data_IF_789625871878
#
_entry.id   IF_789625871878
#
_cell.length_a   1.000
_cell.length_b   1.000
_cell.length_c   1.000
_cell.angle_alpha   90.00
_cell.angle_beta   90.00
_cell.angle_gamma   90.00
#
_symmetry.space_group_name_H-M   'P 1'
#
loop_
_entity.id
_entity.type
_entity.pdbx_description
1 polymer ?
#
# COMPACT_ATOMS: atom_id res chain seq x y z
N UNK A 1 -7.26 17.29 27.65
CA UNK A 1 -5.89 17.32 27.87
C UNK A 1 -5.77 18.12 26.14
N UNK A 2 -4.80 18.68 25.97
CA UNK A 2 -4.59 19.41 24.72
C UNK A 2 -3.10 18.57 24.24
N UNK A 3 -3.22 18.61 22.79
CA UNK A 3 -1.78 17.33 22.56
C UNK A 3 -1.47 17.76 21.14
N UNK A 4 -0.19 17.93 20.76
CA UNK A 4 -0.06 18.33 19.09
C UNK A 4 0.54 17.30 18.79
N UNK A 5 -0.51 16.94 17.59
CA UNK A 5 -0.19 15.68 16.55
C UNK A 5 0.47 16.03 15.39
N UNK A 6 2.06 15.48 15.63
CA UNK A 6 3.09 15.23 15.21
C UNK A 6 2.59 14.28 13.39
N UNK A 7 1.86 13.53 14.11
CA UNK A 7 1.70 11.75 12.76
C UNK A 7 0.73 12.59 11.96
N UNK A 8 -0.12 13.67 11.76
CA UNK A 8 -1.17 14.28 11.27
C UNK A 8 -2.01 13.07 10.55
N UNK A 9 -2.46 12.21 11.12
CA UNK A 9 -3.86 10.78 11.78
C UNK A 9 -3.27 10.26 10.23
N UNK A 10 -1.72 9.63 10.25
CA UNK A 10 -0.98 8.87 9.36
C UNK A 10 -0.57 9.23 8.10
N UNK A 11 -0.35 10.62 7.93
CA UNK A 11 -0.14 11.35 6.93
C UNK A 11 -1.22 11.86 5.86
N UNK A 12 -2.16 11.97 6.20
CA UNK A 12 -3.49 12.44 4.89
C UNK A 12 -3.34 13.89 5.63
N UNK A 13 -3.22 14.06 7.05
CA UNK A 13 -3.74 15.86 7.53
C UNK A 13 -2.30 16.37 7.01
N UNK A 14 -2.14 16.84 5.85
CA UNK A 14 -1.08 17.65 5.80
C UNK A 14 -1.31 19.21 5.86
N UNK A 15 -2.83 19.54 5.74
CA UNK A 15 -3.06 21.02 5.96
C UNK A 15 -3.94 20.83 7.90
N UNK A 16 -3.37 20.18 7.85
CA UNK A 16 -4.28 19.84 9.67
C UNK A 16 -5.81 19.30 9.64
N UNK A 17 -6.17 19.18 10.52
CA UNK A 17 -7.54 18.74 11.22
C UNK A 17 -8.55 19.24 10.21
N UNK A 18 -8.36 20.53 10.44
CA UNK A 18 -10.10 21.59 9.53
C UNK A 18 -9.21 22.43 9.48
N UNK A 19 -8.78 23.01 8.16
CA UNK A 19 -8.17 23.60 7.65
C UNK A 19 -9.30 24.60 6.77
N UNK A 20 -9.30 26.00 6.75
CA UNK A 20 -10.29 26.62 6.43
C UNK A 20 -11.10 26.22 5.34
N UNK A 21 -10.27 26.56 4.11
CA UNK A 21 -10.66 26.61 2.90
C UNK A 21 -10.77 25.34 2.66
N UNK A 22 -10.76 23.99 2.85
CA UNK A 22 -11.03 22.73 3.07
C UNK A 22 -11.81 22.36 3.23
N UNK A 23 -12.49 22.96 4.88
CA UNK A 23 -14.00 22.79 5.53
C UNK A 23 -14.76 23.63 4.59
N UNK A 24 -14.45 24.97 4.04
CA UNK A 24 -15.81 25.09 3.19
C UNK A 24 -16.28 24.83 1.50
N UNK A 25 -14.82 23.95 1.80
CA UNK A 25 -14.89 23.19 0.44
C UNK A 25 -15.50 22.31 0.31
N UNK A 26 -15.82 21.70 1.24
CA UNK A 26 -16.53 20.12 1.85
C UNK A 26 -18.03 20.67 1.90
N UNK A 27 -18.07 21.55 2.29
CA UNK A 27 -18.89 22.15 2.73
C UNK A 27 -20.39 22.25 1.61
N UNK A 28 -19.69 23.26 0.76
CA UNK A 28 -19.98 23.49 -0.58
C UNK A 28 -20.49 22.37 -1.78
N UNK A 29 -19.25 20.69 -1.38
CA UNK A 29 -19.79 19.68 -1.90
C UNK A 29 -20.65 19.21 -1.45
N UNK A 30 -21.02 18.94 -0.17
CA UNK A 30 -22.20 18.31 0.65
C UNK A 30 -23.15 18.92 0.01
N UNK A 31 -23.64 19.96 -0.06
CA UNK A 31 -24.94 20.39 -0.93
C UNK A 31 -25.28 19.77 -1.95
N UNK A 32 -24.50 19.32 -2.94
CA UNK A 32 -24.59 18.66 -4.22
C UNK A 32 -24.42 17.18 -4.15
N UNK A 33 -24.77 16.50 -2.53
CA UNK A 33 -24.26 15.24 -2.44
C UNK A 33 -23.16 14.39 -2.01
N UNK A 34 -23.15 13.27 -1.46
CA UNK A 34 -21.27 12.61 -0.77
C UNK A 34 -21.70 11.22 -1.80
N UNK A 35 -22.74 10.93 -2.16
CA UNK A 35 -21.97 9.23 -2.91
C UNK A 35 -23.01 9.28 -4.01
N UNK A 36 -22.45 8.93 -5.05
CA UNK A 36 -23.34 8.47 -6.53
C UNK A 36 -22.33 7.18 -7.12
N UNK A 37 -23.74 6.47 -8.00
CA UNK A 37 -23.01 5.40 -8.35
C UNK A 37 -22.85 5.31 -9.21
N UNK A 38 -22.19 6.81 -10.41
CA UNK A 38 -21.58 6.74 -11.24
C UNK A 38 -20.63 7.79 -11.36
N UNK A 39 -19.64 7.74 -11.94
CA UNK A 39 -18.46 8.72 -12.19
C UNK A 39 -18.89 10.27 -12.16
N UNK A 40 -17.93 11.35 -10.76
CA UNK A 40 -18.81 12.16 -10.88
C UNK A 40 -17.35 13.40 -11.02
N UNK A 41 -17.88 14.68 -11.77
CA UNK A 41 -17.12 15.41 -12.10
C UNK A 41 -15.61 15.59 -11.64
N UNK A 42 -15.62 15.88 -9.96
CA UNK A 42 -14.78 15.81 -8.84
C UNK A 42 -13.52 14.83 -9.19
N UNK A 43 -14.28 13.79 -9.42
CA UNK A 43 -13.08 12.66 -10.01
C UNK A 43 -11.95 12.99 -10.90
N UNK A 44 -13.14 12.77 -12.12
CA UNK A 44 -12.01 13.26 -13.10
C UNK A 44 -11.36 14.37 -13.16
N UNK A 45 -11.75 15.58 -12.39
CA UNK A 45 -10.69 16.66 -11.91
C UNK A 45 -9.66 16.19 -11.19
N UNK A 46 -9.76 15.54 -9.98
CA UNK A 46 -8.86 14.56 -9.08
C UNK A 46 -8.18 13.62 -10.09
N UNK A 47 -8.63 12.89 -10.83
CA UNK A 47 -7.58 11.87 -11.47
C UNK A 47 -6.90 13.03 -12.11
N UNK A 48 -7.36 13.77 -13.15
CA UNK A 48 -6.92 14.80 -14.30
C UNK A 48 -5.11 15.30 -13.54
N UNK A 49 -5.35 15.88 -12.38
CA UNK A 49 -4.83 16.56 -11.13
C UNK A 49 -3.36 15.28 -11.49
N UNK A 50 -3.89 14.38 -10.92
CA UNK A 50 -2.92 13.16 -10.42
C UNK A 50 -2.15 12.48 -11.64
N UNK A 51 -2.95 12.57 -12.77
CA UNK A 51 -2.17 12.65 -14.18
C UNK A 51 -1.26 13.32 -14.48
N UNK A 52 -1.31 14.79 -14.58
CA UNK A 52 -0.37 15.63 -14.65
C UNK A 52 1.20 15.89 -13.26
N UNK A 53 0.61 15.20 -12.44
CA UNK A 53 1.58 16.04 -11.46
C UNK A 53 2.44 14.13 -11.29
N UNK A 54 1.92 13.16 -12.08
CA UNK A 54 3.01 11.75 -11.52
C UNK A 54 3.30 11.65 -13.26
N UNK A 55 4.51 11.78 -13.72
CA UNK A 55 4.31 11.44 -14.75
C UNK A 55 4.30 10.17 -15.71
N UNK A 56 4.48 8.98 -15.02
CA UNK A 56 4.85 7.69 -15.06
C UNK A 56 2.91 6.94 -15.17
N UNK A 57 2.06 8.02 -14.65
CA UNK A 57 0.46 7.77 -14.20
C UNK A 57 -0.26 8.38 -15.35
N UNK A 58 -0.50 7.06 -16.20
CA UNK A 58 -1.69 6.94 -17.61
C UNK A 58 -3.13 7.14 -17.27
N UNK A 59 -3.63 6.26 -16.19
CA UNK A 59 -5.03 6.24 -16.26
C UNK A 59 -4.95 5.77 -14.12
N UNK A 60 -5.74 6.26 -13.73
CA UNK A 60 -6.14 6.37 -12.34
C UNK A 60 -7.37 5.64 -12.04
N UNK A 61 -7.66 4.91 -10.92
CA UNK A 61 -8.62 4.77 -10.06
C UNK A 61 -8.94 4.53 -8.71
N UNK A 62 -9.68 5.54 -8.48
CA UNK A 62 -9.73 5.39 -6.67
C UNK A 62 -10.86 4.78 -5.91
N UNK A 63 -10.02 4.30 -4.59
CA UNK A 63 -10.67 3.95 -3.71
C UNK A 63 -11.21 4.08 -2.26
N UNK A 64 -11.46 3.53 -1.16
CA UNK A 64 -12.07 4.58 0.14
C UNK A 64 -10.70 4.30 0.99
N UNK A 65 -9.85 3.80 0.71
CA UNK A 65 -8.43 3.35 1.59
C UNK A 65 -7.45 2.62 1.22
N UNK A 66 -6.13 2.47 1.35
CA UNK A 66 -5.13 2.19 1.18
C UNK A 66 -4.71 0.96 1.26
N UNK A 67 -5.69 0.25 1.86
CA UNK A 67 -5.81 -0.65 1.99
C UNK A 67 -6.51 -1.76 0.94
N UNK A 68 -7.86 -1.19 0.28
CA UNK A 68 -8.55 -1.50 -0.64
C UNK A 68 -7.41 -1.10 -2.16
N UNK A 69 -6.79 -0.13 -2.10
CA UNK A 69 -5.63 0.12 -3.11
C UNK A 69 -4.82 -1.06 -3.00
N UNK A 70 -4.24 -1.61 -2.33
CA UNK A 70 -3.01 -2.55 -2.11
C UNK A 70 -3.79 -4.07 -2.08
N UNK A 71 -5.09 -4.71 -2.00
CA UNK A 71 -5.65 -4.85 -2.63
C UNK A 71 -5.75 -5.27 -4.15
N UNK A 72 -6.35 -4.02 -5.07
CA UNK A 72 -6.60 -3.73 -6.13
C UNK A 72 -5.53 -3.97 -7.22
N UNK A 73 -3.88 -3.41 -6.27
CA UNK A 73 -2.92 -3.49 -6.83
C UNK A 73 -1.96 -5.18 -7.05
N UNK A 74 -2.31 -5.89 -5.75
CA UNK A 74 -2.09 -7.22 -5.70
C UNK A 74 -3.04 -8.35 -6.46
N UNK A 75 -4.40 -7.83 -6.61
CA UNK A 75 -5.31 -8.51 -7.50
C UNK A 75 -4.49 -7.95 -9.42
N UNK A 76 -4.25 -7.03 -9.56
CA UNK A 76 -3.19 -6.56 -11.03
C UNK A 76 -2.10 -7.19 -10.94
N UNK A 77 -1.36 -7.37 -9.89
CA UNK A 77 0.08 -7.81 -10.66
C UNK A 77 0.22 -9.72 -10.40
N UNK A 78 -1.26 -10.19 -10.19
CA UNK A 78 -1.74 -11.43 -10.21
C UNK A 78 -2.08 -11.46 -11.57
N UNK A 79 -3.02 -10.84 -11.89
CA UNK A 79 -3.79 -10.51 -13.21
C UNK A 79 -2.62 -10.54 -14.67
N UNK A 80 -2.08 -9.56 -14.60
CA UNK A 80 -0.76 -9.38 -15.25
C UNK A 80 0.41 -10.40 -15.51
N UNK A 81 0.72 -11.06 -14.30
CA UNK A 81 1.84 -12.21 -14.62
C UNK A 81 1.49 -13.41 -14.83
N UNK A 82 0.12 -13.92 -14.03
CA UNK A 82 -0.34 -15.02 -14.38
C UNK A 82 0.51 -15.98 -13.01
N UNK A 83 0.69 -15.13 -11.75
CA UNK A 83 1.44 -15.23 -10.76
C UNK A 83 0.88 -15.41 -9.21
N UNK A 84 0.99 -16.11 -8.47
CA UNK A 84 0.46 -16.18 -7.64
C UNK A 84 1.24 -15.53 -6.08
N UNK A 85 2.50 -15.24 -5.95
CA UNK A 85 3.64 -14.94 -5.07
C UNK A 85 3.22 -13.51 -4.96
N UNK A 86 3.66 -13.01 -4.01
CA UNK A 86 4.32 -11.88 -3.94
C UNK A 86 5.33 -11.49 -2.73
N UNK A 87 6.41 -10.66 -3.53
CA UNK A 87 7.21 -10.10 -1.70
C UNK A 87 6.88 -8.60 -0.99
N UNK A 88 6.35 -8.95 0.16
CA UNK A 88 6.70 -7.71 1.07
C UNK A 88 8.28 -7.39 1.80
N UNK A 89 8.26 -6.44 2.32
CA UNK A 89 9.10 -6.14 3.57
C UNK A 89 8.60 -6.09 5.28
N UNK A 90 9.69 -6.46 6.16
CA UNK A 90 8.97 -6.94 7.36
C UNK A 90 8.84 -5.12 7.98
N UNK A 91 7.99 -4.93 8.57
CA UNK A 91 7.78 -4.21 9.61
C UNK A 91 7.04 -2.87 8.36
N UNK A 92 6.90 -3.15 6.80
CA UNK A 92 6.45 -2.16 5.95
C UNK A 92 4.45 -3.12 6.39
N UNK A 93 3.68 -1.90 6.18
CA UNK A 93 2.47 -1.76 5.99
C UNK A 93 1.59 -1.68 4.98
N UNK A 94 0.70 -2.48 4.60
CA UNK A 94 0.32 -2.16 3.25
C UNK A 94 -1.47 -2.70 3.56
N UNK A 95 -2.32 -2.11 4.77
CA UNK A 95 -3.01 -2.12 4.74
C UNK A 95 -3.40 -3.90 5.60
N UNK A 96 -4.67 -4.34 5.92
CA UNK A 96 -5.30 -5.67 6.84
C UNK A 96 -5.57 -6.71 5.80
N UNK A 97 -5.56 -6.32 4.48
CA UNK A 97 -6.16 -7.68 4.01
C UNK A 97 -4.92 -8.83 4.24
N UNK A 98 -5.71 -10.26 4.29
CA UNK A 98 -5.48 -11.33 4.68
C UNK A 98 -3.69 -11.29 4.06
N UNK A 99 -3.51 -11.04 2.79
CA UNK A 99 -2.43 -11.18 2.20
C UNK A 99 -0.96 -10.67 2.71
N UNK A 100 -1.53 -9.47 3.37
CA UNK A 100 -0.30 -8.51 3.80
C UNK A 100 -0.41 -8.29 5.57
N UNK A 101 -1.38 -9.60 6.17
CA UNK A 101 -1.05 -9.86 7.89
C UNK A 101 0.42 -10.27 8.17
N UNK A 102 0.81 -11.15 7.29
CA UNK A 102 2.07 -12.20 7.54
C UNK A 102 3.21 -11.68 8.17
N UNK A 103 3.99 -12.31 8.78
CA UNK A 103 5.27 -12.55 9.10
C UNK A 103 6.50 -12.97 8.49
N UNK A 104 7.46 -12.85 8.94
CA UNK A 104 8.58 -13.63 8.31
C UNK A 104 8.72 -15.18 9.58
N UNK A 105 8.59 -16.39 8.53
CA UNK A 105 8.95 -17.38 9.22
C UNK A 105 10.11 -17.47 9.52
N UNK A 106 10.85 -18.71 9.67
CA UNK A 106 12.32 -18.83 10.67
C UNK A 106 12.81 -19.49 9.30
N UNK A 107 13.58 -19.06 8.36
CA UNK A 107 14.27 -20.13 7.53
C UNK A 107 15.14 -18.88 6.15
N UNK A 108 15.99 -19.69 5.32
CA UNK A 108 16.39 -18.86 4.45
C UNK A 108 15.72 -18.99 3.07
N UNK A 109 14.31 -19.60 2.85
CA UNK A 109 13.28 -19.03 1.66
C UNK A 109 11.83 -19.12 2.56
N UNK A 110 11.63 -18.23 3.40
CA UNK A 110 10.67 -17.99 4.23
C UNK A 110 9.43 -17.79 3.51
N UNK A 111 8.70 -19.29 3.46
CA UNK A 111 7.16 -19.38 3.93
C UNK A 111 6.56 -18.45 5.22
N UNK A 112 5.49 -17.20 4.89
CA UNK A 112 5.46 -16.41 5.69
C UNK A 112 4.44 -17.04 6.43
N UNK A 113 4.55 -16.71 7.93
CA UNK A 113 3.60 -17.39 8.68
C UNK A 113 2.51 -16.45 9.00
N UNK A 114 1.49 -16.71 9.12
CA UNK A 114 -0.04 -15.83 9.22
C UNK A 114 0.53 -15.05 10.64
N UNK A 115 0.62 -13.55 10.02
CA UNK A 115 0.89 -12.54 11.52
C UNK A 115 0.27 -12.33 12.72
N UNK A 116 -1.59 -12.84 11.99
CA UNK A 116 -2.83 -12.56 13.04
C UNK A 116 -3.52 -13.91 13.02
N UNK A 117 -4.23 -14.13 14.13
CA UNK A 117 -5.18 -15.46 13.79
C UNK A 117 -5.99 -15.21 13.04
N UNK A 118 -6.68 -16.36 12.26
CA UNK A 118 -7.65 -16.75 11.50
C UNK A 118 -7.27 -16.35 9.78
N UNK A 119 -5.74 -16.25 9.79
CA UNK A 119 -5.67 -15.98 8.21
C UNK A 119 -5.74 -17.68 7.78
N UNK A 120 -5.70 -17.92 7.10
CA UNK A 120 -5.76 -19.22 6.48
C UNK A 120 -4.35 -19.63 5.92
N UNK A 121 -3.80 -20.08 6.22
CA UNK A 121 -2.64 -20.93 5.36
C UNK A 121 -1.94 -20.74 4.19
N UNK A 122 -3.28 -21.32 2.99
CA UNK A 122 -2.67 -21.10 1.70
C UNK A 122 -2.75 -19.54 1.13
N UNK A 123 -3.64 -18.80 2.45
CA UNK A 123 -3.60 -17.32 1.93
C UNK A 123 -2.03 -16.67 2.37
N UNK A 124 -1.55 -17.19 3.28
CA UNK A 124 0.02 -16.61 4.29
C UNK A 124 0.91 -17.31 3.33
N UNK A 125 0.74 -18.49 2.68
CA UNK A 125 2.09 -19.09 1.72
C UNK A 125 1.52 -18.24 0.88
N UNK A 126 0.94 -17.67 -0.14
CA UNK A 126 1.10 -16.72 -1.54
C UNK A 126 2.07 -15.20 -1.17
N UNK A 127 2.37 -14.92 0.30
CA UNK A 127 3.20 -13.99 0.88
C UNK A 127 4.81 -14.24 0.91
N UNK A 128 5.85 -13.75 0.46
CA UNK A 128 7.43 -14.11 0.87
C UNK A 128 7.28 -12.78 1.24
N UNK A 129 8.04 -12.92 2.57
CA UNK A 129 8.67 -11.45 3.89
C UNK A 129 9.73 -11.75 3.47
N UNK A 130 10.83 -10.41 3.18
CA UNK A 130 11.79 -10.55 3.56
C UNK A 130 12.33 -9.07 4.19
N UNK A 131 13.46 -8.77 5.10
CA UNK A 131 14.22 -7.66 5.41
C UNK A 131 13.60 -6.68 4.57
N UNK A 132 13.35 -5.60 4.89
CA UNK A 132 13.58 -4.39 4.14
C UNK A 132 15.20 -3.69 4.37
N UNK A 133 15.66 -2.86 3.44
CA UNK A 133 16.86 -3.32 3.06
C UNK A 133 17.74 -4.03 2.63
N UNK A 134 17.54 -5.30 2.27
CA UNK A 134 18.18 -6.13 2.45
C UNK A 134 18.30 -6.64 0.83
N UNK A 135 18.54 -5.78 -0.03
CA UNK A 135 18.76 -6.81 -1.37
C UNK A 135 19.52 -7.85 -1.78
N UNK A 136 20.06 -8.47 -1.19
CA UNK A 136 20.77 -9.98 -1.12
C UNK A 136 19.77 -10.96 -0.72
N UNK A 137 18.85 -10.51 0.13
CA UNK A 137 17.44 -11.44 0.46
C UNK A 137 16.43 -11.70 -0.49
N UNK A 138 16.67 -10.40 -1.09
CA UNK A 138 15.18 -10.04 -2.17
C UNK A 138 15.74 -11.22 -3.46
N UNK A 139 16.98 -11.09 -3.61
CA UNK A 139 17.71 -11.43 -5.05
C UNK A 139 17.96 -12.98 -4.42
N UNK A 140 18.23 -13.39 -3.82
CA UNK A 140 18.04 -15.06 -3.03
C UNK A 140 16.37 -15.71 -3.41
N UNK A 141 15.70 -14.42 -2.88
CA UNK A 141 13.92 -15.04 -3.43
C UNK A 141 13.57 -15.12 -4.67
N UNK A 142 13.94 -13.93 -5.64
CA UNK A 142 13.84 -13.95 -6.71
C UNK A 142 14.61 -15.75 -7.42
N UNK A 143 16.16 -15.96 -6.85
CA UNK A 143 16.67 -17.06 -7.44
C UNK A 143 15.69 -18.43 -7.33
N UNK A 144 15.25 -18.23 -6.06
CA UNK A 144 14.68 -19.72 -5.90
C UNK A 144 13.56 -19.72 -6.26
N UNK A 145 12.62 -18.58 -6.38
CA UNK A 145 10.85 -18.91 -6.44
C UNK A 145 10.49 -17.34 -8.02
N UNK A 146 11.58 -17.24 -8.41
CA UNK A 146 11.28 -15.76 -9.11
C UNK A 146 9.77 -16.00 -10.37
N UNK A 147 10.11 -17.41 -11.04
CA UNK A 147 8.78 -17.75 -11.73
C UNK A 147 7.06 -17.55 -11.25
N UNK A 148 7.28 -18.15 -9.75
CA UNK A 148 5.74 -17.47 -9.07
C UNK A 148 5.85 -16.35 -8.72
N UNK A 149 6.58 -15.19 -8.74
CA UNK A 149 6.41 -14.48 -7.79
C UNK A 149 5.54 -13.37 -9.30
N UNK A 150 4.53 -12.82 -8.74
CA UNK A 150 3.76 -11.88 -9.09
C UNK A 150 4.21 -10.32 -9.21
N UNK A 151 4.79 -10.09 -8.02
CA UNK A 151 5.02 -8.11 -8.23
C UNK A 151 5.71 -8.37 -6.45
N UNK A 152 6.52 -7.00 -6.21
CA UNK A 152 7.25 -6.80 -4.95
C UNK A 152 6.22 -5.67 -4.56
N UNK A 153 5.46 -5.64 -3.33
CA UNK A 153 5.04 -3.79 -2.75
C UNK A 153 6.23 -3.91 -1.61
N UNK A 154 6.36 -2.62 -1.91
CA UNK A 154 6.97 -1.98 -0.90
C UNK A 154 6.98 -0.30 -0.29
N UNK A 155 7.00 0.37 1.03
CA UNK A 155 6.92 1.72 1.27
C UNK A 155 8.13 2.25 1.02
N UNK A 156 8.61 3.13 -0.09
CA UNK A 156 9.72 4.07 -0.66
C UNK A 156 10.56 5.05 0.98
N UNK A 157 9.59 4.73 1.68
CA UNK A 157 10.59 5.23 3.26
C UNK A 157 8.89 4.54 4.12
N UNK A 158 9.93 3.43 5.01
CA UNK A 158 8.88 2.61 5.82
C UNK A 158 8.64 3.27 7.08
N UNK A 159 7.07 3.31 7.31
CA UNK A 159 6.71 4.46 8.25
C UNK A 159 6.34 3.65 9.65
N UNK A 160 5.35 2.59 9.72
CA UNK A 160 5.22 2.02 10.70
C UNK A 160 5.75 1.54 11.65
N UNK A 161 7.10 1.02 11.19
CA UNK A 161 7.90 0.56 12.01
C UNK A 161 9.24 1.51 12.68
N UNK A 162 8.49 2.87 12.41
CA UNK A 162 9.65 4.16 12.53
C UNK A 162 10.09 4.70 11.07
N UNK A 163 10.11 5.21 11.28
CA UNK A 163 10.75 6.37 9.68
C UNK A 163 11.98 6.02 9.05
N UNK A 164 11.84 4.64 8.71
CA UNK A 164 13.23 4.12 7.87
C UNK A 164 13.19 4.54 6.27
N UNK A 165 14.21 5.01 5.43
CA UNK A 165 14.41 5.37 4.68
C UNK A 165 15.58 4.55 3.74
N UNK A 166 15.19 4.28 2.55
CA UNK A 166 15.75 3.18 2.29
C UNK A 166 17.51 3.46 1.91
N UNK A 167 18.14 2.39 1.92
CA UNK A 167 19.48 2.48 1.65
C UNK A 167 19.76 2.82 -0.01
N UNK A 168 21.12 3.31 -0.30
CA UNK A 168 21.01 3.79 -1.71
C UNK A 168 21.38 2.55 -2.44
N UNK A 169 20.70 2.42 -3.31
CA UNK A 169 20.19 1.16 -4.55
C UNK A 169 19.55 0.40 -4.44
N UNK A 170 18.49 0.19 -3.18
CA UNK A 170 17.59 -0.76 -2.41
C UNK A 170 16.47 -0.22 -3.21
N UNK A 171 16.09 0.74 -3.82
CA UNK A 171 15.19 0.90 -4.48
C UNK A 171 15.35 1.57 -6.00
#
# INVERSE_FOLDING_TARGET
NKSIDYIGSWGPAICGHAHPEVISALQAAIEKGTSFGAPCELENTLAAMVIDAVPSVEMVRFVNSGTEACMSVLRLMRAFTGREKIIKFEGCYHGHADMFLVKAGSGVATLAIAGSPGIPEPVASCTLSVPYNDIEAVSRVFAAQGEAIAGVIVEPVAGNMGMVPPQPGFL
#
